data_IF_152775989844
#
_entry.id   IF_152775989844
#
_cell.length_a   1.000
_cell.length_b   1.000
_cell.length_c   1.000
_cell.angle_alpha   90.00
_cell.angle_beta   90.00
_cell.angle_gamma   90.00
#
_symmetry.space_group_name_H-M   'P 1'
#
loop_
_entity.id
_entity.type
_entity.pdbx_description
1 polymer ?
#
# COMPACT_ATOMS: atom_id res chain seq x y z
N UNK A 1 -7.84 -0.13 -17.60
CA UNK A 1 -7.53 -1.03 -16.61
C UNK A 1 -8.42 -2.16 -17.20
N UNK A 2 -8.57 -3.33 -16.10
CA UNK A 2 -10.52 -4.23 -16.41
C UNK A 2 -9.77 -5.18 -15.53
N UNK A 3 -10.98 -5.06 -14.31
CA UNK A 3 -10.90 -6.18 -13.16
C UNK A 3 -11.91 -7.52 -13.71
N UNK A 4 -11.68 -8.13 -13.29
CA UNK A 4 -12.66 -9.42 -13.16
C UNK A 4 -12.42 -10.13 -12.00
N UNK A 5 -13.62 -10.37 -11.40
CA UNK A 5 -14.29 -11.09 -10.23
C UNK A 5 -14.97 -12.77 -10.73
N UNK A 6 -14.04 -13.72 -10.37
CA UNK A 6 -15.21 -14.77 -10.20
C UNK A 6 -14.78 -15.48 -8.87
N UNK A 7 -16.32 -15.83 -8.49
CA UNK A 7 -16.53 -15.98 -7.07
C UNK A 7 -17.00 -17.63 -7.25
N UNK A 8 -16.42 -18.57 -6.13
CA UNK A 8 -17.13 -20.33 -5.58
C UNK A 8 -17.18 -20.17 -4.25
N UNK A 9 -18.42 -20.05 -3.90
CA UNK A 9 -18.29 -19.69 -2.03
C UNK A 9 -17.97 -18.52 -1.85
N UNK A 10 -16.92 -19.11 -0.41
CA UNK A 10 -15.72 -18.34 -0.01
C UNK A 10 -14.49 -17.80 -0.95
N UNK A 11 -14.01 -18.64 -1.83
CA UNK A 11 -12.83 -18.34 -2.90
C UNK A 11 -13.08 -17.68 -3.72
N UNK A 12 -12.15 -17.00 -4.07
CA UNK A 12 -12.37 -15.70 -5.48
C UNK A 12 -11.48 -15.80 -6.34
N UNK A 13 -11.66 -16.31 -7.56
CA UNK A 13 -10.56 -15.42 -8.26
C UNK A 13 -10.80 -13.87 -9.03
N UNK A 14 -9.71 -13.64 -9.12
CA UNK A 14 -9.20 -11.62 -9.62
C UNK A 14 -8.27 -12.06 -10.59
N UNK A 15 -8.95 -11.24 -11.76
CA UNK A 15 -8.12 -11.16 -12.89
C UNK A 15 -8.09 -9.30 -12.71
N UNK A 16 -6.67 -8.81 -12.77
CA UNK A 16 -6.83 -7.33 -13.13
C UNK A 16 -5.96 -7.34 -14.32
N UNK A 17 -6.18 -6.49 -14.97
CA UNK A 17 -4.94 -5.90 -16.79
C UNK A 17 -4.44 -4.71 -16.98
N UNK A 18 -3.71 -4.84 -17.14
CA UNK A 18 -3.13 -3.15 -17.84
C UNK A 18 -2.41 -3.10 -18.82
N UNK A 19 -2.90 -1.96 -19.88
CA UNK A 19 -1.80 -1.74 -21.34
C UNK A 19 -1.32 -0.73 -20.82
N UNK A 20 0.25 -0.18 -20.76
CA UNK A 20 1.07 0.99 -20.64
C UNK A 20 1.74 1.19 -21.90
N UNK A 21 1.45 2.08 -22.93
CA UNK A 21 2.55 2.22 -23.84
C UNK A 21 3.79 2.13 -24.45
N UNK A 22 4.95 1.58 -24.64
CA UNK A 22 6.10 1.42 -24.57
C UNK A 22 6.58 0.47 -23.40
N UNK A 23 5.50 -0.15 -22.73
CA UNK A 23 5.92 -1.15 -21.54
C UNK A 23 4.83 -2.27 -21.95
N UNK A 24 4.10 -2.36 -22.42
CA UNK A 24 3.62 -3.81 -22.75
C UNK A 24 2.09 -3.53 -22.29
N UNK A 25 1.67 -5.41 -22.08
CA UNK A 25 0.48 -5.56 -21.32
C UNK A 25 0.62 -6.53 -20.79
N UNK A 26 -0.15 -6.71 -19.39
CA UNK A 26 -0.41 -7.77 -18.66
C UNK A 26 -1.28 -7.63 -17.55
N UNK A 27 -1.57 -9.34 -17.31
CA UNK A 27 -2.78 -9.99 -16.78
C UNK A 27 -2.18 -10.33 -15.43
N UNK A 28 -2.56 -9.91 -14.05
CA UNK A 28 -2.02 -10.62 -13.35
C UNK A 28 -3.39 -10.94 -12.78
N UNK A 29 -3.39 -12.64 -12.57
CA UNK A 29 -4.66 -13.11 -11.82
C UNK A 29 -4.56 -14.15 -10.74
N UNK A 30 -5.38 -14.08 -9.46
CA UNK A 30 -5.16 -14.35 -8.48
C UNK A 30 -6.20 -15.45 -8.07
N UNK A 31 -5.93 -16.16 -6.93
CA UNK A 31 -6.85 -17.29 -6.18
C UNK A 31 -6.66 -16.77 -4.63
N UNK A 32 -8.13 -16.29 -4.23
CA UNK A 32 -7.36 -15.84 -3.01
C UNK A 32 -8.44 -17.06 -2.25
N UNK A 33 -8.06 -18.23 -1.46
CA UNK A 33 -8.85 -19.14 -0.59
C UNK A 33 -8.26 -19.42 0.71
N UNK A 34 -9.54 -18.58 1.37
CA UNK A 34 -9.65 -18.51 2.70
C UNK A 34 -9.12 -20.08 3.59
N UNK A 35 -9.65 -21.16 3.28
CA UNK A 35 -9.26 -22.10 3.70
C UNK A 35 -7.98 -22.70 3.79
N UNK A 36 -7.20 -22.07 2.76
CA UNK A 36 -5.68 -22.77 2.37
C UNK A 36 -5.04 -22.71 3.63
N UNK A 37 -4.65 -21.96 4.69
CA UNK A 37 -4.03 -21.64 5.91
C UNK A 37 -3.92 -22.73 6.80
N UNK A 38 -5.44 -23.22 6.84
CA UNK A 38 -5.33 -24.70 7.83
C UNK A 38 -4.79 -26.09 6.81
N UNK A 39 -4.41 -25.98 5.70
CA UNK A 39 -4.01 -27.32 5.06
C UNK A 39 -2.00 -26.71 4.96
N UNK A 40 -1.63 -25.33 5.52
CA UNK A 40 -0.19 -25.01 5.22
C UNK A 40 -0.05 -24.56 3.89
N UNK A 41 -1.18 -24.36 3.48
CA UNK A 41 -0.99 -23.58 1.69
C UNK A 41 -1.24 -22.06 2.06
N UNK A 42 -0.61 -20.81 1.16
CA UNK A 42 -0.86 -19.66 1.46
C UNK A 42 -2.21 -19.75 0.89
N UNK A 43 -3.21 -18.17 1.69
CA UNK A 43 -4.61 -17.57 1.44
C UNK A 43 -4.39 -17.40 -0.32
N UNK A 44 -3.51 -16.83 -0.33
CA UNK A 44 -3.75 -15.91 -1.99
C UNK A 44 -2.21 -16.14 -3.00
N UNK A 45 -2.50 -17.06 -4.03
CA UNK A 45 -1.31 -17.66 -5.09
C UNK A 45 -2.03 -17.19 -6.20
N UNK A 46 -0.76 -17.38 -7.46
CA UNK A 46 -1.25 -16.65 -8.83
C UNK A 46 -0.08 -16.40 -9.47
N UNK A 47 -0.56 -15.95 -10.60
CA UNK A 47 0.90 -15.09 -11.49
C UNK A 47 0.56 -13.70 -12.14
N UNK A 48 1.48 -13.44 -12.52
CA UNK A 48 1.49 -12.13 -13.75
C UNK A 48 2.16 -12.70 -14.98
N UNK A 49 1.19 -12.69 -16.33
CA UNK A 49 1.30 -13.18 -17.71
C UNK A 49 1.60 -11.50 -18.03
N UNK A 50 2.81 -11.24 -18.72
CA UNK A 50 3.32 -10.48 -19.48
C UNK A 50 3.07 -10.36 -20.92
N UNK A 51 2.83 -9.58 -21.70
CA UNK A 51 2.86 -9.36 -23.41
C UNK A 51 3.87 -8.10 -24.06
N UNK A 52 4.52 -8.33 -25.09
CA UNK A 52 5.24 -7.30 -25.41
C UNK A 52 4.46 -6.40 -25.98
N UNK A 53 4.86 -4.78 -26.13
CA UNK A 53 4.14 -4.05 -26.53
C UNK A 53 3.98 -4.04 -28.04
N UNK A 54 4.87 -4.24 -29.17
CA UNK A 54 4.72 -4.13 -30.09
C UNK A 54 4.59 -5.58 -30.67
N UNK A 55 4.80 -6.59 -30.44
CA UNK A 55 4.24 -7.93 -31.17
C UNK A 55 3.20 -8.66 -30.33
N UNK A 56 2.87 -8.09 -29.32
CA UNK A 56 2.00 -9.06 -28.46
C UNK A 56 2.14 -10.07 -28.19
N UNK A 57 3.33 -11.04 -28.14
CA UNK A 57 3.50 -11.94 -27.92
C UNK A 57 4.15 -12.13 -25.97
N UNK A 58 3.70 -12.88 -25.89
CA UNK A 58 4.10 -13.89 -24.08
C UNK A 58 5.58 -13.54 -24.22
N UNK A 59 5.71 -12.78 -22.92
CA UNK A 59 6.99 -12.38 -22.66
C UNK A 59 7.61 -13.40 -21.32
N UNK A 60 6.76 -13.25 -20.83
CA UNK A 60 6.79 -13.70 -19.25
C UNK A 60 5.96 -14.53 -18.12
N UNK A 61 6.11 -15.39 -17.27
CA UNK A 61 5.31 -15.36 -16.43
C UNK A 61 6.26 -15.50 -15.29
N UNK A 62 5.58 -14.73 -14.05
CA UNK A 62 6.22 -14.17 -13.10
C UNK A 62 5.41 -14.35 -11.80
N UNK A 63 5.77 -14.80 -10.75
CA UNK A 63 4.74 -15.42 -9.82
C UNK A 63 4.30 -14.29 -8.64
N UNK A 64 3.41 -14.63 -8.07
CA UNK A 64 2.46 -12.85 -7.84
C UNK A 64 3.11 -12.63 -6.56
N UNK A 65 3.35 -13.49 -5.80
CA UNK A 65 3.85 -13.03 -4.49
C UNK A 65 4.98 -11.50 -4.43
N UNK A 66 6.06 -12.52 -5.91
CA UNK A 66 7.44 -11.71 -6.33
C UNK A 66 6.80 -10.03 -5.94
N UNK A 67 5.45 -10.34 -7.72
CA UNK A 67 5.30 -8.76 -8.22
C UNK A 67 4.53 -8.05 -6.72
N UNK A 68 3.71 -8.95 -6.00
CA UNK A 68 2.96 -7.93 -4.77
C UNK A 68 3.97 -7.53 -3.59
N UNK A 69 4.88 -8.08 -3.48
CA UNK A 69 5.93 -8.16 -2.42
C UNK A 69 6.19 -7.01 -2.53
N UNK A 70 7.07 -6.29 -3.95
CA UNK A 70 7.50 -5.16 -4.17
C UNK A 70 6.99 -3.92 -4.59
N UNK A 71 5.63 -4.33 -5.65
CA UNK A 71 5.05 -3.22 -6.05
C UNK A 71 3.74 -2.58 -5.19
N UNK A 72 3.25 -2.90 -3.98
CA UNK A 72 2.68 -2.55 -2.55
C UNK A 72 3.84 -2.02 -2.28
N UNK A 73 4.56 -2.24 -1.47
CA UNK A 73 5.84 -1.41 -1.09
C UNK A 73 6.69 -0.23 -1.56
N UNK A 74 6.91 -0.19 -3.05
CA UNK A 74 7.46 0.81 -4.02
C UNK A 74 6.22 2.32 -3.94
N UNK A 75 4.89 1.56 -4.24
CA UNK A 75 4.13 2.55 -4.13
C UNK A 75 4.12 3.32 -2.82
N UNK A 76 3.40 3.00 -1.77
CA UNK A 76 3.80 3.82 -0.78
C UNK A 76 5.59 4.18 -0.09
N UNK A 77 6.42 3.85 -0.30
CA UNK A 77 7.66 3.93 -0.15
C UNK A 77 8.04 5.24 -1.62
N UNK A 78 7.10 5.30 -2.38
CA UNK A 78 7.37 6.53 -3.49
C UNK A 78 6.37 7.93 -3.02
N UNK A 79 5.25 7.68 -2.19
CA UNK A 79 4.22 9.21 -1.65
C UNK A 79 4.94 9.29 -0.50
N UNK A 80 5.69 7.92 0.55
CA UNK A 80 6.94 8.51 1.25
C UNK A 80 8.00 10.01 0.68
N UNK A 81 8.21 9.15 -0.36
CA UNK A 81 9.50 9.95 -0.93
C UNK A 81 9.48 11.67 -1.16
N UNK A 82 7.82 11.39 -1.57
CA UNK A 82 7.64 12.87 -2.57
C UNK A 82 6.91 13.59 -1.06
N UNK A 83 6.39 12.97 0.05
CA UNK A 83 4.84 13.51 0.73
C UNK A 83 5.43 13.28 2.19
N UNK A 84 6.82 12.82 2.44
CA UNK A 84 6.98 13.03 3.93
C UNK A 84 7.87 14.34 3.96
N UNK A 85 8.42 14.49 5.16
CA UNK A 85 9.49 15.75 5.55
C UNK A 85 10.60 15.03 4.75
N UNK A 86 11.87 15.78 4.45
CA UNK A 86 12.77 15.63 4.19
C UNK A 86 13.83 15.09 6.03
N UNK A 87 13.18 15.78 6.57
CA UNK A 87 14.48 14.99 8.13
C UNK A 87 13.02 13.91 8.57
N UNK A 88 12.63 13.54 8.22
CA UNK A 88 11.74 12.04 8.68
C UNK A 88 13.52 11.14 9.13
N UNK A 89 12.73 10.65 10.79
CA UNK A 89 13.98 9.45 10.96
C UNK A 89 13.07 8.43 11.48
N UNK A 90 11.61 8.57 11.77
CA UNK A 90 11.17 7.75 12.35
C UNK A 90 10.19 6.89 12.07
N UNK A 91 9.99 5.37 11.62
CA UNK A 91 9.12 5.06 10.71
C UNK A 91 8.11 4.12 12.05
N UNK A 92 6.83 4.06 11.89
CA UNK A 92 6.37 3.32 12.45
C UNK A 92 5.40 2.60 11.54
N UNK A 93 5.80 1.05 11.31
CA UNK A 93 4.49 0.33 10.89
C UNK A 93 3.08 -0.38 11.64
N UNK A 94 2.01 -0.61 11.32
CA UNK A 94 0.86 -1.14 11.81
C UNK A 94 0.55 -2.14 10.89
N UNK A 95 0.83 -3.04 11.57
CA UNK A 95 0.72 -4.70 10.75
C UNK A 95 1.54 -5.69 10.77
N UNK A 96 1.66 -6.73 10.91
CA UNK A 96 2.99 -7.80 10.95
C UNK A 96 2.75 -8.42 9.77
N UNK A 97 2.10 -8.55 8.91
CA UNK A 97 1.82 -9.16 7.73
C UNK A 97 2.46 -9.62 6.70
N UNK A 98 2.60 -9.87 5.04
CA UNK A 98 3.43 -9.98 4.52
C UNK A 98 4.37 -8.88 4.06
N UNK A 99 3.24 -7.54 3.87
CA UNK A 99 3.37 -6.36 3.48
C UNK A 99 4.33 -6.10 4.20
N UNK A 100 4.38 -5.77 5.61
CA UNK A 100 5.53 -4.89 6.85
C UNK A 100 6.94 -5.54 6.41
N UNK A 101 7.10 -6.70 5.95
CA UNK A 101 8.26 -7.62 5.47
C UNK A 101 9.33 -6.80 4.70
N UNK A 102 8.55 -6.31 3.28
CA UNK A 102 9.16 -5.59 2.75
C UNK A 102 8.83 -4.21 2.76
N UNK A 103 8.01 -3.60 3.97
CA UNK A 103 8.18 -1.98 3.80
C UNK A 103 9.57 -1.79 5.09
N UNK A 104 9.74 -2.73 6.33
CA UNK A 104 10.96 -2.81 6.89
C UNK A 104 12.40 -2.58 5.78
N UNK A 105 12.61 -3.23 4.66
CA UNK A 105 13.14 -3.26 3.60
C UNK A 105 13.31 -2.29 2.71
N UNK A 106 12.30 -1.64 2.28
CA UNK A 106 11.88 -0.57 1.26
C UNK A 106 12.15 0.73 1.80
N UNK A 107 11.65 1.30 2.79
CA UNK A 107 11.77 2.11 3.09
C UNK A 107 13.11 2.79 3.50
N UNK A 108 13.73 2.34 4.16
CA UNK A 108 15.40 2.99 4.58
C UNK A 108 15.96 2.71 3.19
N UNK A 109 15.89 1.96 2.66
CA UNK A 109 16.86 1.53 1.09
C UNK A 109 16.43 3.16 -0.19
N UNK A 110 15.45 3.88 0.12
CA UNK A 110 14.85 4.94 -0.60
C UNK A 110 14.87 6.20 0.41
N UNK A 111 14.82 6.01 1.38
CA UNK A 111 14.76 7.00 2.44
C UNK A 111 15.85 7.05 3.49
N UNK A 112 17.44 7.11 3.04
CA UNK A 112 17.90 6.51 3.79
C UNK A 112 18.26 7.54 5.44
N UNK A 113 17.58 8.50 5.79
CA UNK A 113 17.19 9.44 6.80
C UNK A 113 16.96 8.32 8.01
N UNK A 114 15.69 7.42 7.79
CA UNK A 114 14.91 6.43 8.13
C UNK A 114 16.13 5.88 9.37
N UNK A 115 16.49 6.26 10.35
CA UNK A 115 16.64 5.73 11.68
C UNK A 115 16.63 4.86 12.83
N UNK A 116 15.05 5.01 12.59
CA UNK A 116 14.52 3.89 13.62
C UNK A 116 13.29 3.69 12.54
N UNK A 117 13.04 1.92 13.40
CA UNK A 117 11.60 1.05 12.49
C UNK A 117 11.14 0.79 13.96
N UNK A 118 9.74 1.47 13.94
CA UNK A 118 8.98 0.38 15.27
C UNK A 118 7.39 -0.34 14.69
N UNK A 119 7.39 -1.48 14.94
CA UNK A 119 6.42 -2.31 14.74
C UNK A 119 5.39 -2.39 15.71
N UNK A 120 3.86 -2.22 15.23
CA UNK A 120 2.93 -2.42 16.05
C UNK A 120 2.01 -3.47 15.49
N UNK A 121 1.66 -4.17 16.10
CA UNK A 121 0.65 -5.16 15.79
C UNK A 121 -0.39 -5.75 16.69
N UNK A 122 -2.09 -5.88 16.47
CA UNK A 122 -2.70 -6.60 17.84
C UNK A 122 -2.53 -7.66 18.10
N UNK A 123 -1.95 -8.31 17.46
CA UNK A 123 -1.12 -9.74 18.24
C UNK A 123 0.48 -9.67 18.75
N UNK A 124 1.17 -8.99 19.74
CA UNK A 124 1.92 -8.44 19.95
C UNK A 124 3.30 -9.86 19.23
N UNK A 125 2.90 -10.92 19.73
CA UNK A 125 4.11 -12.14 19.03
C UNK A 125 4.53 -12.01 17.58
N UNK A 126 3.19 -11.64 16.88
CA UNK A 126 3.55 -11.33 15.36
C UNK A 126 4.70 -10.37 14.89
N UNK A 127 4.24 -9.08 15.62
CA UNK A 127 4.97 -8.21 15.46
C UNK A 127 6.76 -8.73 16.50
N UNK A 128 6.71 -9.05 17.48
CA UNK A 128 7.75 -9.09 17.96
C UNK A 128 8.47 -10.28 16.66
N UNK A 129 8.24 -11.27 16.54
CA UNK A 129 8.72 -12.61 15.57
C UNK A 129 8.78 -11.58 14.30
N UNK A 130 8.45 -10.55 13.63
CA UNK A 130 8.81 -9.75 12.30
C UNK A 130 10.18 -8.99 13.03
N UNK A 131 9.66 -8.64 13.95
CA UNK A 131 10.99 -7.88 14.59
C UNK A 131 12.44 -8.16 14.86
N UNK A 132 12.41 -9.38 15.25
CA UNK A 132 13.30 -10.12 15.47
C UNK A 132 14.48 -10.44 13.93
N UNK A 133 13.93 -10.79 12.96
CA UNK A 133 14.41 -11.53 11.64
C UNK A 133 14.97 -9.70 11.29
N UNK A 134 14.50 -8.60 11.44
CA UNK A 134 14.94 -7.39 11.06
C UNK A 134 15.89 -6.65 11.70
N UNK A 135 16.03 -6.87 13.09
CA UNK A 135 16.56 -6.09 14.19
C UNK A 135 15.43 -4.89 14.57
N UNK A 136 14.16 -4.31 14.11
CA UNK A 136 13.50 -3.50 14.44
C UNK A 136 12.77 -3.22 16.42
N UNK A 137 12.37 -2.25 16.27
CA UNK A 137 11.85 -2.12 17.76
C UNK A 137 10.40 -2.22 17.32
N UNK A 138 9.55 -2.94 18.50
CA UNK A 138 8.19 -3.35 18.65
C UNK A 138 7.39 -2.12 19.84
N UNK A 139 6.32 -1.39 19.54
CA UNK A 139 5.26 -0.97 20.45
C UNK A 139 4.69 -1.56 21.10
N UNK A 140 4.38 -1.57 22.56
CA UNK A 140 3.30 -1.79 23.62
C UNK A 140 2.14 -0.73 23.43
N UNK A 141 2.37 0.69 23.13
CA UNK A 141 1.21 1.64 23.68
C UNK A 141 1.17 2.47 21.58
N UNK A 142 0.02 2.31 21.28
CA UNK A 142 0.13 2.53 19.50
C UNK A 142 0.06 3.80 19.60
N UNK A 143 -1.02 4.45 20.51
CA UNK A 143 -1.39 5.88 20.45
C UNK A 143 0.28 7.04 20.53
N UNK A 144 0.97 6.40 21.58
CA UNK A 144 2.74 6.98 21.69
C UNK A 144 3.18 6.83 20.70
N UNK A 145 3.03 5.67 19.63
CA UNK A 145 4.07 5.40 18.95
C UNK A 145 4.09 6.35 17.85
N UNK A 146 2.49 6.27 17.13
CA UNK A 146 1.80 6.82 16.54
C UNK A 146 2.61 8.50 16.64
N UNK A 147 2.39 8.95 17.83
CA UNK A 147 2.68 10.52 18.07
C UNK A 147 4.36 10.67 17.80
N UNK A 148 4.91 10.13 18.10
CA UNK A 148 6.68 9.43 18.11
C UNK A 148 6.93 9.40 16.58
N UNK A 149 5.76 8.90 15.74
CA UNK A 149 6.57 8.66 14.44
C UNK A 149 6.41 9.88 12.94
N UNK A 150 7.45 9.87 12.57
CA UNK A 150 7.43 11.07 11.38
C UNK A 150 6.76 10.23 10.31
N UNK A 151 6.50 9.15 9.67
CA UNK A 151 5.87 8.45 8.85
C UNK A 151 5.35 7.10 10.05
N UNK A 152 4.10 7.30 9.33
CA UNK A 152 3.15 6.02 9.58
C UNK A 152 2.74 5.23 8.60
N UNK A 153 2.92 4.10 8.52
CA UNK A 153 2.40 3.23 7.66
C UNK A 153 1.79 1.91 7.67
N UNK A 154 0.20 1.95 7.29
CA UNK A 154 -0.73 0.56 7.86
C UNK A 154 -0.69 -0.38 6.61
N UNK A 155 -0.54 -1.40 7.10
CA UNK A 155 -0.65 -2.76 6.60
C UNK A 155 -1.64 -3.76 6.88
N UNK A 156 -2.96 -3.29 7.59
CA UNK A 156 -3.34 -4.24 8.13
C UNK A 156 -4.88 -4.93 7.47
N UNK A 157 -5.38 -5.92 7.85
CA UNK A 157 -6.71 -6.53 7.02
C UNK A 157 -7.75 -6.11 8.02
N UNK A 158 -7.55 -5.09 8.54
CA UNK A 158 -8.58 -3.93 9.10
C UNK A 158 -10.05 -3.79 8.56
N UNK A 159 -11.33 -4.06 8.89
CA UNK A 159 -12.60 -3.30 8.67
C UNK A 159 -13.02 -1.98 9.39
N UNK A 160 -12.20 -1.79 10.62
CA UNK A 160 -12.58 -1.15 11.52
C UNK A 160 -11.50 0.05 11.87
N UNK A 161 -11.57 1.18 11.75
CA UNK A 161 -10.32 2.02 12.09
C UNK A 161 -9.28 1.33 13.82
N UNK A 162 -7.94 1.18 12.86
CA UNK A 162 -6.75 0.82 13.93
C UNK A 162 -5.96 1.56 14.34
N UNK A 163 -6.11 3.15 13.52
CA UNK A 163 -5.49 4.44 13.38
C UNK A 163 -6.20 5.71 13.71
N UNK A 164 -6.55 6.14 14.30
CA UNK A 164 -6.95 7.42 15.33
C UNK A 164 -6.41 8.93 14.88
N UNK A 165 -6.93 9.01 14.01
CA UNK A 165 -6.07 10.71 13.91
C UNK A 165 -5.82 11.59 14.70
N UNK A 166 -6.25 11.38 16.00
CA UNK A 166 -5.96 12.30 17.13
C UNK A 166 -4.50 12.20 17.95
N UNK A 167 -4.08 10.83 17.23
CA UNK A 167 -2.71 10.85 17.85
C UNK A 167 -1.61 11.23 17.22
N UNK A 168 -2.47 11.58 15.79
CA UNK A 168 -1.32 12.15 15.00
C UNK A 168 -0.77 13.59 15.25
N UNK A 169 0.91 13.87 15.25
CA UNK A 169 1.51 15.45 15.26
C UNK A 169 1.59 16.01 13.83
N UNK A 170 1.83 17.15 14.30
CA UNK A 170 2.01 17.78 12.63
C UNK A 170 3.33 17.39 12.10
N UNK A 171 3.23 17.33 10.86
CA UNK A 171 4.01 17.13 10.00
C UNK A 171 3.95 15.44 9.99
N UNK A 172 3.24 14.59 10.52
CA UNK A 172 3.03 12.84 10.06
C UNK A 172 2.66 13.01 8.67
N UNK A 173 3.32 11.86 7.79
CA UNK A 173 3.16 11.20 6.82
C UNK A 173 2.49 9.52 7.05
N UNK A 174 1.59 9.77 6.48
CA UNK A 174 0.81 8.51 6.44
C UNK A 174 0.13 8.08 5.37
N UNK A 175 1.01 6.55 5.14
CA UNK A 175 0.62 5.40 4.26
C UNK A 175 -0.53 4.65 4.62
N UNK A 176 -1.27 4.55 3.84
CA UNK A 176 -2.92 3.84 4.43
C UNK A 176 -2.70 2.23 3.44
N UNK A 177 -2.17 1.74 3.50
CA UNK A 177 -1.86 0.31 2.50
C UNK A 177 -3.03 -0.88 2.37
N UNK A 178 -3.53 -1.42 3.95
CA UNK A 178 -4.11 -2.44 3.87
C UNK A 178 -5.17 -2.64 3.13
N UNK A 179 -6.32 -1.44 3.18
CA UNK A 179 -7.79 -1.37 2.73
C UNK A 179 -7.62 -1.71 0.94
N UNK A 180 -7.98 -2.94 0.58
CA UNK A 180 -8.10 -2.81 -0.84
C UNK A 180 -9.77 -3.36 -1.49
N UNK A 181 -10.65 -3.71 -0.39
CA UNK A 181 -12.19 -3.65 -0.25
C UNK A 181 -12.88 -2.59 0.27
N UNK A 182 -14.34 -2.37 -0.75
CA UNK A 182 -15.31 -1.68 -0.43
C UNK A 182 -15.76 -1.28 1.01
N UNK A 183 -15.28 -2.56 1.83
CA UNK A 183 -16.04 -3.09 3.15
C UNK A 183 -14.44 -2.70 4.25
N UNK A 184 -12.81 -2.55 3.69
CA UNK A 184 -12.08 -2.32 4.40
C UNK A 184 -11.61 -0.75 4.77
N UNK A 185 -11.24 -0.10 6.10
CA UNK A 185 -10.76 0.57 6.18
C UNK A 185 -9.63 0.47 7.60
N UNK A 186 -8.60 1.46 7.50
CA UNK A 186 -7.18 1.43 8.23
C UNK A 186 -7.32 2.35 9.64
N UNK A 187 -7.96 3.94 9.13
CA UNK A 187 -8.03 5.18 9.74
C UNK A 187 -9.32 5.49 9.91
N UNK A 188 -9.40 6.33 10.99
CA UNK A 188 -10.58 6.61 11.10
C UNK A 188 -10.82 8.00 10.52
N UNK A 189 -12.07 8.68 10.64
CA UNK A 189 -12.12 10.10 9.71
C UNK A 189 -11.55 11.36 9.94
N UNK A 190 -10.59 11.27 11.36
CA UNK A 190 -10.17 12.25 11.86
C UNK A 190 -8.95 12.38 11.00
N UNK A 191 -8.16 10.62 10.69
CA UNK A 191 -7.27 10.87 9.72
C UNK A 191 -7.10 11.77 9.07
N UNK A 192 -8.30 11.53 7.94
CA UNK A 192 -8.72 11.79 6.48
C UNK A 192 -9.20 13.38 6.34
N UNK A 193 -9.86 13.64 7.41
CA UNK A 193 -10.32 15.46 7.53
C UNK A 193 -8.94 16.15 7.98
N UNK A 194 -7.78 15.90 9.13
CA UNK A 194 -7.36 16.55 9.31
C UNK A 194 -5.93 16.38 8.30
N UNK A 195 -5.67 15.49 7.42
CA UNK A 195 -4.57 14.72 6.48
C UNK A 195 -4.57 15.74 5.77
N UNK A 196 -4.25 16.13 4.09
CA UNK A 196 -3.92 16.62 2.99
C UNK A 196 -3.86 15.22 2.23
N UNK A 197 -5.05 14.70 1.76
CA UNK A 197 -5.32 13.29 1.29
C UNK A 197 -5.11 12.94 -0.52
N UNK A 198 -4.12 11.98 -0.54
CA UNK A 198 -3.52 11.45 -1.85
C UNK A 198 -3.77 10.30 -2.44
N UNK A 199 -3.19 10.08 -3.23
CA UNK A 199 -3.92 8.37 -3.73
C UNK A 199 -3.08 7.84 -5.06
N UNK A 200 -2.67 7.00 -5.02
CA UNK A 200 -1.90 6.43 -5.88
C UNK A 200 -2.78 6.48 -7.23
N UNK A 201 -3.72 6.05 -7.75
CA UNK A 201 -4.54 6.48 -8.63
C UNK A 201 -5.94 6.65 -8.08
N UNK A 202 -6.62 7.82 -8.76
CA UNK A 202 -8.09 7.58 -8.93
C UNK A 202 -9.02 6.50 -8.95
N UNK A 203 -8.37 5.86 -10.55
CA UNK A 203 -9.26 5.03 -10.94
C UNK A 203 -9.27 3.82 -10.47
N UNK A 204 -8.36 3.57 -9.45
CA UNK A 204 -8.49 2.30 -8.63
C UNK A 204 -8.86 2.47 -7.20
N UNK A 205 -8.74 3.43 -6.74
CA UNK A 205 -8.98 3.86 -5.00
C UNK A 205 -10.27 4.49 -5.00
N UNK A 206 -10.49 5.60 -5.65
CA UNK A 206 -12.21 6.06 -5.34
C UNK A 206 -13.44 5.24 -5.92
N UNK A 207 -14.56 5.01 -5.24
CA UNK A 207 -15.55 3.99 -5.75
C UNK A 207 -15.41 2.60 -5.59
N UNK A 208 -13.97 2.51 -5.12
CA UNK A 208 -13.50 1.20 -4.79
C UNK A 208 -13.33 0.47 -4.07
N UNK A 209 -12.26 1.26 -2.83
CA UNK A 209 -11.97 0.98 -1.68
C UNK A 209 -12.59 1.37 -0.13
N UNK A 210 -12.59 0.98 0.45
CA UNK A 210 -13.55 1.43 1.69
C UNK A 210 -12.97 2.75 2.89
N UNK A 211 -12.02 2.48 2.74
CA UNK A 211 -10.85 3.67 2.81
C UNK A 211 -11.78 5.45 2.66
N UNK A 212 -11.74 5.54 1.34
CA UNK A 212 -12.42 6.55 0.75
C UNK A 212 -14.17 6.31 1.14
N UNK A 213 -14.28 5.31 0.06
CA UNK A 213 -16.45 5.36 -0.17
C UNK A 213 -17.16 4.89 1.04
N UNK A 214 -16.60 4.54 2.71
CA UNK A 214 -17.04 4.75 3.99
C UNK A 214 -17.11 6.24 4.31
N UNK A 215 -15.82 7.23 4.24
CA UNK A 215 -16.09 8.19 4.71
C UNK A 215 -16.77 9.18 3.81
N UNK A 216 -16.77 9.03 2.20
CA UNK A 216 -17.83 9.69 1.31
C UNK A 216 -19.22 9.31 1.29
N UNK A 217 -19.81 7.80 1.97
CA UNK A 217 -20.89 7.76 1.83
C UNK A 217 -21.76 8.64 3.39
N UNK A 218 -20.74 8.89 4.02
CA UNK A 218 -21.27 9.30 5.21
C UNK A 218 -20.98 10.86 5.05
N UNK A 219 -20.62 11.57 4.42
CA UNK A 219 -20.43 13.16 3.98
C UNK A 219 -19.61 13.56 4.50
N UNK A 220 -18.21 12.53 5.45
CA UNK A 220 -17.02 13.08 6.08
C UNK A 220 -16.39 14.01 4.85
N UNK A 221 -15.72 13.51 3.76
CA UNK A 221 -15.13 13.73 2.61
C UNK A 221 -15.82 13.88 1.67
N UNK A 222 -15.54 14.25 0.39
CA UNK A 222 -16.08 14.15 -1.35
C UNK A 222 -14.73 13.52 -1.87
N UNK A 223 -15.11 13.61 -3.03
CA UNK A 223 -13.72 13.49 -3.88
C UNK A 223 -13.21 14.48 -4.57
N UNK A 224 -13.27 15.59 -3.91
CA UNK A 224 -12.80 17.07 -4.29
C UNK A 224 -11.51 17.30 -2.85
N UNK A 225 -11.70 16.60 -2.14
CA UNK A 225 -10.63 16.68 -0.73
C UNK A 225 -9.82 15.70 -1.42
N UNK A 226 -9.67 14.74 -2.11
CA UNK A 226 -7.82 14.04 -2.89
C UNK A 226 -7.85 15.34 -3.27
N UNK A 227 -6.41 15.52 -2.97
CA UNK A 227 -5.56 16.93 -3.58
C UNK A 227 -5.30 16.24 -5.07
N UNK A 228 -4.83 15.31 -4.99
CA UNK A 228 -3.99 14.62 -6.28
C UNK A 228 -3.68 13.10 -6.12
N UNK A 229 -3.41 12.64 -7.22
CA UNK A 229 -2.69 11.77 -7.69
C UNK A 229 -1.00 11.35 -7.94
N UNK A 230 -0.76 10.15 -8.31
CA UNK A 230 0.95 10.31 -8.53
C UNK A 230 1.66 10.98 -9.64
N UNK A 231 0.59 11.23 -10.82
CA UNK A 231 0.95 11.49 -11.99
C UNK A 231 0.93 13.52 -11.47
N UNK A 232 0.05 14.21 -10.45
CA UNK A 232 0.48 15.25 -10.18
C UNK A 232 1.73 15.73 -9.07
N UNK A 233 1.42 14.73 -8.21
CA UNK A 233 2.82 15.12 -7.42
C UNK A 233 3.83 14.57 -8.12
N UNK A 234 4.18 13.77 -8.76
CA UNK A 234 5.66 14.11 -9.40
C UNK A 234 5.72 14.76 -10.80
N UNK A 235 4.37 15.71 -11.00
CA UNK A 235 4.41 16.59 -11.59
C UNK A 235 4.51 18.28 -11.00
N UNK A 236 4.78 18.37 -9.96
CA UNK A 236 4.82 19.08 -8.89
C UNK A 236 3.32 19.79 -8.65
N UNK A 237 2.50 19.52 -9.17
CA UNK A 237 0.86 20.28 -9.35
C UNK A 237 0.32 19.85 -8.15
N UNK A 238 0.37 18.75 -7.07
CA UNK A 238 0.00 18.42 -6.02
C UNK A 238 1.26 18.41 -4.96
N UNK A 239 0.93 18.24 -3.55
CA UNK A 239 2.22 17.37 -2.70
C UNK A 239 2.58 18.21 -1.50
N UNK A 240 3.18 17.80 -0.73
CA UNK A 240 2.93 18.87 0.88
C UNK A 240 3.46 20.24 0.86
N UNK A 241 2.63 20.93 1.45
CA UNK A 241 2.71 22.64 1.53
C UNK A 241 3.58 23.22 2.23
N UNK A 242 3.26 22.80 3.44
CA UNK A 242 3.94 23.19 4.72
C UNK A 242 4.84 21.87 5.65
N UNK A 243 5.83 22.52 6.70
CA UNK A 243 6.25 20.74 7.26
C UNK A 243 5.35 20.30 7.77
N UNK A 244 4.45 21.77 8.74
CA UNK A 244 3.65 21.29 10.15
C UNK A 244 2.31 20.05 9.55
N UNK A 245 1.81 20.28 8.28
CA UNK A 245 0.84 19.63 7.87
C UNK A 245 0.96 18.21 7.84
N UNK A 246 0.15 17.08 8.31
CA UNK A 246 -0.24 15.90 8.00
C UNK A 246 -0.61 15.70 5.90
N UNK A 247 0.21 14.55 5.71
CA UNK A 247 0.00 14.21 4.48
C UNK A 247 -0.47 12.54 4.79
N UNK A 248 -1.54 12.13 3.85
CA UNK A 248 -2.16 10.78 3.78
C UNK A 248 -2.02 10.67 2.36
N UNK A 249 -1.83 9.15 2.73
CA UNK A 249 -1.48 8.98 1.06
C UNK A 249 -2.28 7.34 1.10
N UNK A 250 -3.43 6.89 -0.28
CA UNK A 250 -3.87 5.85 0.36
C UNK A 250 -3.49 5.04 -1.46
N UNK A 251 -2.72 4.13 -0.77
CA UNK A 251 -2.39 2.92 -1.87
C UNK A 251 -3.50 2.27 -1.91
N UNK A 252 -3.76 2.56 -3.10
CA UNK A 252 -5.28 0.87 -3.84
C UNK A 252 -4.70 0.09 -4.48
N UNK A 253 -3.23 0.51 -5.12
CA UNK A 253 -2.73 -0.61 -6.04
C UNK A 253 -3.11 -0.77 -7.06
N UNK A 254 -2.83 -0.85 -8.29
CA UNK A 254 -3.66 -1.44 -9.56
C UNK A 254 -2.80 -2.38 -10.65
N UNK A 255 -3.34 -2.68 -11.64
CA UNK A 255 -2.26 -3.56 -12.52
C UNK A 255 -1.26 -2.90 -13.02
N UNK A 256 -1.60 -1.26 -13.32
CA UNK A 256 -0.43 -0.87 -13.87
C UNK A 256 0.29 -0.88 -13.24
N UNK A 257 -0.08 -0.59 -11.60
CA UNK A 257 1.55 -0.98 -10.92
C UNK A 257 2.13 -2.14 -11.30
N UNK A 258 1.55 -3.14 -11.09
CA UNK A 258 1.84 -4.71 -11.38
C UNK A 258 2.29 -4.83 -12.41
N UNK A 259 1.97 -4.18 -13.74
CA UNK A 259 2.90 -4.07 -15.12
C UNK A 259 4.15 -3.16 -14.72
N UNK A 260 4.56 -2.29 -14.14
CA UNK A 260 5.51 -1.45 -14.12
C UNK A 260 6.69 -2.46 -12.74
N UNK A 261 5.94 -3.23 -12.31
CA UNK A 261 7.03 -3.95 -11.11
C UNK A 261 7.60 -5.19 -12.21
N UNK A 262 6.44 -5.92 -12.89
CA UNK A 262 6.93 -6.79 -13.47
C UNK A 262 7.75 -6.34 -14.88
N UNK A 263 7.78 -5.73 -15.80
CA UNK A 263 8.61 -5.38 -16.17
C UNK A 263 10.43 -5.24 -15.58
N UNK A 264 10.41 -4.28 -14.70
CA UNK A 264 11.65 -4.16 -13.55
C UNK A 264 12.28 -5.50 -12.99
N UNK A 265 11.28 -6.37 -12.80
CA UNK A 265 12.29 -7.76 -12.54
C UNK A 265 12.51 -8.49 -13.50
N UNK A 266 11.41 -8.20 -14.98
CA UNK A 266 11.97 -8.96 -16.11
C UNK A 266 13.73 -8.45 -16.72
N UNK A 267 13.71 -7.20 -16.50
CA UNK A 267 15.42 -6.46 -16.85
C UNK A 267 16.12 -7.02 -15.93
N UNK A 268 16.03 -7.29 -14.95
CA UNK A 268 16.73 -7.15 -13.98
C UNK A 268 17.16 -8.95 -13.71
N UNK A 269 16.41 -9.99 -14.52
CA UNK A 269 16.52 -11.44 -14.39
C UNK A 269 17.86 -11.33 -16.02
N UNK A 270 16.80 -10.64 -16.82
CA UNK A 270 18.23 -10.57 -18.11
C UNK A 270 19.45 -10.06 -17.97
N UNK A 271 19.69 -9.25 -17.40
CA UNK A 271 20.63 -8.03 -17.09
C UNK A 271 22.21 -9.27 -15.89
#
# INVERSE_FOLDING_TARGET
MGDTFLHRGGDVMLSRAAWIDGLGAGVKSVTVLPGNPAQGRPSVQGAMLIFDDVTGAPKAVIDNALITRWKTAADSVLSARLLARKDARHLLIIGAGAVADSLIEAYPAVLPGIERITLWNRSPERAQALADRHDVGVAEDLAAAVADADIVATCTMAKEPVLEGRWLTPGTHVDLIGAFTKDMREADDAVLTRGRLFVDARASTIGHIGELTIPMAAGVISEADVLGEFRDIVAGRAGRQTPDEITVFKNGGGAHLDLMTAQVILDRVRS
#
